data_IF_335584131078
#
_entry.id   IF_335584131078
#
_cell.length_a   1.000
_cell.length_b   1.000
_cell.length_c   1.000
_cell.angle_alpha   90.00
_cell.angle_beta   90.00
_cell.angle_gamma   90.00
#
_symmetry.space_group_name_H-M   'P 1'
#
loop_
_entity.id
_entity.type
_entity.pdbx_description
1 polymer ?
#
# COMPACT_ATOMS: atom_id res chain seq x y z
N UNK A 1 40.82 -7.53 -3.03
CA UNK A 1 40.18 -7.57 -4.01
C UNK A 1 38.54 -7.72 -3.15
N UNK A 2 38.43 -7.28 -2.25
CA UNK A 2 36.92 -6.97 -1.60
C UNK A 2 35.94 -5.77 -1.63
N UNK A 3 36.92 -4.66 -1.90
CA UNK A 3 36.00 -3.16 -1.79
C UNK A 3 35.56 -3.02 -3.90
N UNK A 4 35.99 -4.22 -4.61
CA UNK A 4 35.12 -4.28 -6.05
C UNK A 4 33.71 -4.94 -5.71
N UNK A 5 34.06 -5.67 -5.05
CA UNK A 5 32.58 -6.66 -5.09
C UNK A 5 30.91 -5.51 -4.25
N UNK A 6 31.36 -5.29 -3.13
CA UNK A 6 30.36 -4.01 -2.62
C UNK A 6 30.15 -3.31 -3.41
N UNK A 7 31.26 -2.22 -3.93
CA UNK A 7 30.39 -0.93 -4.87
C UNK A 7 29.45 -1.93 -5.94
N UNK A 8 29.71 -3.55 -6.50
CA UNK A 8 28.78 -3.61 -7.53
C UNK A 8 27.12 -3.90 -6.96
N UNK A 9 27.42 -4.69 -5.53
CA UNK A 9 25.95 -4.67 -4.66
C UNK A 9 25.37 -3.88 -4.27
N UNK A 10 26.06 -2.25 -3.99
CA UNK A 10 25.63 -1.09 -4.03
C UNK A 10 24.90 -0.39 -4.62
N UNK A 11 25.82 -0.93 -6.00
CA UNK A 11 24.92 0.12 -7.40
C UNK A 11 23.91 -0.94 -7.71
N UNK A 12 24.15 -1.98 -7.19
CA UNK A 12 22.46 -2.95 -7.66
C UNK A 12 21.07 -2.58 -7.22
N UNK A 13 21.90 -2.47 -5.49
CA UNK A 13 20.32 -2.37 -4.83
C UNK A 13 19.83 -0.87 -4.76
N UNK A 14 20.61 -0.33 -5.54
CA UNK A 14 20.38 1.52 -6.18
C UNK A 14 19.27 1.44 -7.08
N UNK A 15 19.64 0.96 -7.94
CA UNK A 15 18.72 0.93 -9.20
C UNK A 15 17.39 0.29 -9.39
N UNK A 16 17.15 -0.90 -8.37
CA UNK A 16 15.39 -1.90 -8.14
C UNK A 16 14.55 -0.65 -7.68
N UNK A 17 15.58 0.10 -6.57
CA UNK A 17 14.55 1.02 -5.37
C UNK A 17 13.94 2.15 -7.08
N UNK A 18 15.02 2.86 -7.33
CA UNK A 18 14.88 3.94 -8.25
C UNK A 18 13.86 3.88 -9.78
N UNK A 19 13.92 2.65 -9.97
CA UNK A 19 13.01 2.30 -11.18
C UNK A 19 11.86 1.85 -10.90
N UNK A 20 11.51 1.01 -9.71
CA UNK A 20 10.04 1.02 -8.78
C UNK A 20 9.26 1.84 -8.59
N UNK A 21 10.27 2.97 -7.84
CA UNK A 21 9.53 3.97 -7.18
C UNK A 21 9.34 4.85 -8.58
N UNK A 22 9.86 4.98 -9.64
CA UNK A 22 9.52 5.74 -10.72
C UNK A 22 8.33 5.22 -11.42
N UNK A 23 8.75 4.02 -11.47
CA UNK A 23 7.53 3.19 -12.36
C UNK A 23 5.57 4.03 -11.17
N UNK A 24 5.75 3.37 -10.22
CA UNK A 24 4.93 3.98 -9.59
C UNK A 24 4.25 5.46 -9.66
N UNK A 25 5.13 6.42 -9.55
CA UNK A 25 4.82 7.95 -9.54
C UNK A 25 4.40 8.05 -11.15
N UNK A 26 4.91 7.04 -12.17
CA UNK A 26 4.52 7.52 -13.52
C UNK A 26 2.39 6.70 -13.74
N UNK A 27 2.83 5.48 -12.63
CA UNK A 27 1.11 4.07 -13.14
C UNK A 27 0.15 5.18 -11.98
N UNK A 28 0.42 5.38 -10.63
CA UNK A 28 -0.40 6.11 -9.61
C UNK A 28 -1.12 7.26 -10.08
N UNK A 29 -2.35 7.21 -10.00
CA UNK A 29 -3.07 8.63 -10.29
C UNK A 29 -3.95 9.12 -9.06
N UNK A 30 -3.66 8.43 -7.83
CA UNK A 30 -3.94 8.98 -6.30
C UNK A 30 -3.78 10.33 -6.28
N UNK A 31 -4.66 11.39 -5.80
CA UNK A 31 -4.22 12.78 -5.90
C UNK A 31 -3.29 12.73 -4.56
N UNK A 32 -2.97 12.22 -3.72
CA UNK A 32 -1.96 12.17 -2.76
C UNK A 32 -0.37 11.19 -3.56
N UNK A 33 -0.79 10.98 -4.15
CA UNK A 33 0.55 9.96 -4.85
C UNK A 33 2.13 10.11 -4.47
N UNK A 34 2.38 11.67 -4.29
CA UNK A 34 3.83 12.15 -3.87
C UNK A 34 3.75 11.68 -2.34
N UNK A 35 2.80 11.58 -1.65
CA UNK A 35 2.65 11.67 0.15
C UNK A 35 3.07 9.62 -0.09
N UNK A 36 1.77 9.00 -0.54
CA UNK A 36 2.18 7.56 -0.90
C UNK A 36 3.77 7.13 -1.12
N UNK A 37 3.96 7.81 -1.82
CA UNK A 37 5.51 7.14 -2.58
C UNK A 37 6.68 7.60 -1.85
N UNK A 38 6.63 9.16 -1.39
CA UNK A 38 7.24 9.28 0.00
C UNK A 38 7.52 8.29 1.08
N UNK A 39 6.43 8.19 1.80
CA UNK A 39 6.44 7.17 2.78
C UNK A 39 6.42 5.74 2.62
N UNK A 40 7.03 5.42 0.78
CA UNK A 40 6.79 3.92 0.83
C UNK A 40 8.65 4.56 0.44
N UNK A 41 9.01 5.11 -0.08
CA UNK A 41 10.80 4.93 0.17
C UNK A 41 10.99 4.93 1.35
N UNK A 42 10.53 5.79 2.80
CA UNK A 42 10.90 5.97 3.99
C UNK A 42 10.86 4.72 4.71
N UNK A 43 9.90 3.71 4.13
CA UNK A 43 9.56 2.44 4.66
C UNK A 43 10.62 1.60 4.37
N UNK A 44 10.68 1.45 2.80
CA UNK A 44 11.97 0.37 2.03
C UNK A 44 13.04 0.82 3.05
N UNK A 45 13.35 2.28 2.73
CA UNK A 45 14.90 2.69 3.50
C UNK A 45 15.23 2.11 4.73
N UNK A 46 13.89 2.09 6.09
CA UNK A 46 14.04 1.75 7.61
C UNK A 46 13.97 0.04 7.03
N UNK A 47 13.41 -0.72 6.17
CA UNK A 47 13.72 -2.03 5.98
C UNK A 47 14.49 -2.26 5.80
N UNK A 48 15.73 -2.07 5.00
CA UNK A 48 16.97 -2.14 4.77
C UNK A 48 17.57 -1.49 5.65
N UNK A 49 17.64 -0.38 6.56
CA UNK A 49 18.92 -0.29 7.16
C UNK A 49 18.46 -0.90 8.48
N UNK A 50 17.31 -2.10 8.59
CA UNK A 50 17.21 -2.76 9.49
C UNK A 50 16.36 -2.23 10.98
N UNK A 51 16.08 -0.88 10.68
CA UNK A 51 15.31 -0.22 11.96
C UNK A 51 14.05 -0.01 12.16
N UNK A 52 13.25 -0.80 10.89
CA UNK A 52 11.60 -1.02 10.61
C UNK A 52 11.32 -1.98 11.53
N UNK A 53 10.35 -1.60 12.49
CA UNK A 53 9.52 -2.57 13.32
C UNK A 53 8.43 -3.87 12.49
N UNK A 54 8.70 -3.30 11.02
CA UNK A 54 7.65 -4.19 9.95
C UNK A 54 8.56 -4.31 9.06
N UNK A 55 8.37 -5.66 8.57
CA UNK A 55 8.51 -6.28 7.71
C UNK A 55 8.21 -6.35 6.55
N UNK A 56 6.82 -5.76 6.16
CA UNK A 56 5.96 -5.61 5.37
C UNK A 56 4.96 -3.97 5.66
N UNK A 57 4.99 -3.80 4.02
CA UNK A 57 4.47 -2.28 4.25
C UNK A 57 3.03 -2.61 3.19
N UNK A 58 1.93 -2.41 3.76
CA UNK A 58 0.56 -2.15 2.67
C UNK A 58 0.50 -0.96 2.48
N UNK A 59 -0.25 -0.68 0.96
CA UNK A 59 -0.84 0.42 0.56
C UNK A 59 -2.14 0.16 -0.38
N UNK A 60 -2.81 0.88 -0.57
CA UNK A 60 -4.00 0.82 -1.59
C UNK A 60 -3.62 2.02 -2.51
N UNK A 61 -4.03 1.95 -3.83
CA UNK A 61 -3.81 2.99 -4.42
C UNK A 61 -4.81 2.93 -5.62
N UNK A 62 -4.60 3.26 -6.53
CA UNK A 62 -5.54 3.80 -7.84
C UNK A 62 -4.84 3.62 -8.67
N UNK A 63 -4.76 3.23 -10.06
CA UNK A 63 -4.20 2.72 -11.47
C UNK A 63 -4.98 3.42 -12.23
N UNK A 64 -4.60 3.60 -13.63
CA UNK A 64 -5.64 3.39 -15.11
C UNK A 64 -4.93 2.31 -15.57
N UNK A 65 -6.00 1.32 -15.72
CA UNK A 65 -6.18 0.12 -16.77
C UNK A 65 -5.86 0.63 -18.39
N UNK A 66 -5.53 -0.85 -19.26
CA UNK A 66 -5.12 0.26 -20.35
C UNK A 66 -6.43 -0.02 -21.60
N UNK A 67 -7.70 -0.01 -20.63
CA UNK A 67 -9.05 0.38 -21.22
C UNK A 67 -9.40 2.03 -20.94
N UNK A 68 -8.55 2.46 -20.21
CA UNK A 68 -8.73 3.85 -19.60
C UNK A 68 -10.14 3.46 -17.90
N UNK A 69 -10.08 2.09 -17.84
CA UNK A 69 -10.91 1.89 -16.39
C UNK A 69 -9.79 2.33 -15.23
N UNK A 70 -10.48 2.90 -13.98
CA UNK A 70 -10.12 2.86 -12.86
C UNK A 70 -9.73 1.14 -11.84
N UNK A 71 -8.56 0.85 -12.11
CA UNK A 71 -8.30 -0.11 -10.98
C UNK A 71 -7.63 0.05 -9.98
N UNK A 72 -8.43 -0.28 -8.98
CA UNK A 72 -7.97 -0.68 -7.44
C UNK A 72 -7.31 -1.42 -7.04
N UNK A 73 -5.89 -0.88 -6.28
CA UNK A 73 -4.39 -2.30 -6.16
C UNK A 73 -4.37 -1.90 -4.84
N UNK A 74 -4.18 -2.96 -4.11
CA UNK A 74 -3.16 -3.49 -3.08
C UNK A 74 -2.03 -3.80 -3.21
N UNK A 75 -0.89 -3.16 -2.71
CA UNK A 75 0.38 -3.22 -2.91
C UNK A 75 0.77 -3.25 -1.76
N UNK A 76 1.50 -4.72 -1.72
CA UNK A 76 2.34 -4.99 -0.64
C UNK A 76 3.92 -5.54 -1.03
N UNK A 77 4.80 -4.78 -0.01
CA UNK A 77 6.09 -4.73 0.12
C UNK A 77 6.58 -5.68 1.09
N UNK A 78 7.44 -6.91 0.82
CA UNK A 78 7.69 -7.47 2.31
C UNK A 78 9.22 -7.66 1.79
N UNK A 79 10.11 -7.20 3.07
CA UNK A 79 10.98 -7.70 3.31
C UNK A 79 11.69 -9.05 3.48
N UNK A 80 12.13 -10.17 2.87
CA UNK A 80 12.99 -11.25 3.43
C UNK A 80 14.09 -11.53 3.88
N UNK A 81 14.00 -11.92 5.06
CA UNK A 81 15.49 -12.42 5.89
C UNK A 81 15.79 -13.37 5.42
N UNK A 82 17.37 -13.60 5.44
CA UNK A 82 18.00 -14.74 5.10
C UNK A 82 18.02 -15.05 6.34
N UNK A 83 17.98 -16.47 6.75
CA UNK A 83 17.55 -17.19 7.80
C UNK A 83 18.95 -18.11 8.16
N UNK A 84 20.24 -17.82 7.41
CA UNK A 84 21.43 -18.72 6.94
C UNK A 84 22.75 -18.03 7.89
N UNK A 85 22.31 -16.95 8.34
CA UNK A 85 23.73 -16.30 9.08
C UNK A 85 23.33 -15.28 9.73
N UNK A 86 23.98 -15.35 11.25
CA UNK A 86 23.53 -13.93 12.55
C UNK A 86 23.94 -12.78 12.11
N UNK A 87 24.32 -12.56 10.85
CA UNK A 87 24.77 -10.81 10.23
C UNK A 87 23.53 -10.35 11.19
N UNK A 88 23.73 -9.85 12.31
CA UNK A 88 23.02 -8.61 13.14
C UNK A 88 22.32 -7.25 12.28
N UNK A 89 23.31 -7.06 11.57
CA UNK A 89 23.61 -5.79 10.67
C UNK A 89 22.69 -5.12 9.79
N UNK A 90 21.98 -6.75 8.69
CA UNK A 90 21.06 -5.87 7.99
C UNK A 90 19.70 -7.05 7.98
N UNK A 91 18.53 -6.47 8.47
CA UNK A 91 17.57 -7.20 8.68
C UNK A 91 16.80 -7.99 7.45
N UNK A 92 17.00 -6.87 6.65
CA UNK A 92 16.52 -7.50 5.23
C UNK A 92 17.30 -7.88 3.71
N UNK A 93 17.39 -8.84 3.33
CA UNK A 93 18.43 -9.07 1.90
C UNK A 93 18.04 -9.50 0.54
N UNK A 94 16.54 -9.08 1.02
CA UNK A 94 15.81 -9.16 -0.87
C UNK A 94 14.00 -8.30 -0.24
N UNK A 95 13.57 -8.40 -1.33
CA UNK A 95 12.11 -7.30 -0.79
C UNK A 95 11.57 -8.24 -2.18
N UNK A 96 9.76 -8.89 -1.85
CA UNK A 96 8.74 -9.09 -2.88
C UNK A 96 8.01 -7.88 -2.91
N UNK A 97 7.61 -7.87 -4.06
CA UNK A 97 6.24 -6.77 -4.23
C UNK A 97 5.14 -7.76 -4.70
N UNK A 98 4.16 -7.27 -4.09
CA UNK A 98 2.91 -8.04 -4.58
C UNK A 98 1.92 -7.33 -4.91
N UNK A 99 1.55 -7.41 -6.08
CA UNK A 99 0.36 -6.30 -6.49
C UNK A 99 -1.22 -7.21 -7.07
N UNK A 100 -2.16 -7.10 -6.22
CA UNK A 100 -3.53 -7.63 -5.92
C UNK A 100 -4.31 -6.64 -6.25
N UNK A 101 -5.31 -6.67 -7.79
CA UNK A 101 -6.34 -6.46 -7.91
C UNK A 101 -7.27 -6.21 -7.07
N UNK A 102 -8.01 -5.30 -6.74
CA UNK A 102 -8.98 -5.11 -5.72
C UNK A 102 -10.19 -4.43 -5.97
N UNK A 103 -10.42 -4.39 -7.44
CA UNK A 103 -11.30 -2.91 -8.33
C UNK A 103 -13.45 -4.17 -7.91
N UNK A 104 -13.05 -5.33 -7.77
CA UNK A 104 -14.11 -5.77 -7.89
C UNK A 104 -14.76 -5.86 -6.11
N UNK A 105 -13.95 -5.92 -5.38
CA UNK A 105 -14.25 -5.65 -4.03
C UNK A 105 -14.18 -4.98 -3.39
N UNK A 106 -13.76 -3.70 -3.83
CA UNK A 106 -13.90 -2.31 -3.97
C UNK A 106 -15.09 -1.77 -4.21
N UNK A 107 -15.61 -1.71 -5.26
CA UNK A 107 -17.27 -1.82 -5.61
C UNK A 107 -17.65 -2.62 -5.51
N UNK A 108 -17.95 -3.84 -4.81
CA UNK A 108 -18.69 -4.25 -3.98
C UNK A 108 -19.29 -3.75 -2.04
N UNK A 109 -18.30 -3.26 -2.40
CA UNK A 109 -17.95 -2.24 -0.70
C UNK A 109 -18.82 -1.05 -0.83
N UNK A 110 -18.49 -0.17 -1.92
CA UNK A 110 -19.01 0.72 -2.28
C UNK A 110 -20.35 1.05 -2.30
N UNK A 111 -20.82 -0.25 -3.27
CA UNK A 111 -22.34 0.10 -3.35
C UNK A 111 -22.90 -0.42 -2.12
N UNK A 112 -22.32 -1.50 -1.56
CA UNK A 112 -23.42 -1.74 0.05
C UNK A 112 -23.34 -0.67 0.85
N UNK A 113 -22.41 0.33 1.17
CA UNK A 113 -22.20 1.29 1.88
C UNK A 113 -23.22 2.40 1.06
N UNK A 114 -23.22 2.48 0.06
CA UNK A 114 -24.33 3.51 -0.83
C UNK A 114 -25.84 2.75 -0.21
N UNK A 115 -25.99 0.80 -0.04
CA UNK A 115 -27.32 0.69 -0.12
C UNK A 115 -27.30 1.20 1.55
N UNK A 116 -26.77 0.79 2.36
CA UNK A 116 -27.18 1.19 3.94
C UNK A 116 -27.62 2.71 4.51
N UNK A 117 -26.63 3.88 3.72
CA UNK A 117 -26.85 4.88 3.75
C UNK A 117 -28.12 5.66 3.39
N UNK A 118 -28.67 5.00 1.81
CA UNK A 118 -30.26 4.82 1.63
C UNK A 118 -31.05 4.89 2.43
N UNK A 119 -30.89 3.38 3.05
CA UNK A 119 -31.36 2.47 3.63
C UNK A 119 -31.43 3.33 5.35
N UNK A 120 -30.74 3.98 5.91
CA UNK A 120 -30.78 4.61 7.20
C UNK A 120 -31.71 6.00 6.99
N UNK A 121 -31.62 6.92 5.83
CA UNK A 121 -31.81 7.68 5.31
C UNK A 121 -33.51 7.30 5.46
N UNK A 122 -34.08 6.55 4.86
CA UNK A 122 -35.55 5.99 4.46
C UNK A 122 -36.10 5.85 5.69
N UNK A 123 -35.11 5.47 6.77
CA UNK A 123 -35.55 4.85 8.04
C UNK A 123 -35.79 5.91 8.87
N UNK A 124 -34.74 7.20 9.10
CA UNK A 124 -35.21 8.54 9.50
C UNK A 124 -35.95 9.49 8.80
N UNK A 125 -36.13 9.04 7.76
CA UNK A 125 -37.39 9.95 6.99
C UNK A 125 -38.77 9.28 7.50
N UNK A 126 -38.90 8.29 8.14
CA UNK A 126 -40.19 7.60 8.47
C UNK A 126 -40.28 7.72 10.17
N UNK A 127 -39.38 7.98 11.12
CA UNK A 127 -39.22 7.90 12.29
C UNK A 127 -39.10 9.06 12.89
N UNK A 128 -40.64 9.53 13.75
CA UNK A 128 -40.66 10.83 13.97
C UNK A 128 -39.28 11.69 14.93
N UNK A 129 -38.64 12.52 15.00
CA UNK A 129 -37.27 13.20 15.58
C UNK A 129 -37.20 12.51 17.12
N UNK A 130 -38.23 12.55 17.85
CA UNK A 130 -38.50 12.14 18.81
C UNK A 130 -38.30 10.93 19.25
N UNK A 131 -38.42 9.69 18.61
CA UNK A 131 -38.33 8.75 18.61
C UNK A 131 -37.17 7.82 18.35
N UNK A 132 -35.91 8.88 16.79
CA UNK A 132 -35.04 8.69 16.43
C UNK A 132 -33.84 9.14 18.03
N UNK A 133 -33.80 9.89 18.76
CA UNK A 133 -33.47 10.29 19.89
C UNK A 133 -33.41 9.47 20.64
N UNK A 134 -34.12 8.15 21.10
CA UNK A 134 -34.40 7.49 22.24
C UNK A 134 -33.87 6.15 22.01
N UNK A 135 -33.52 5.63 20.42
CA UNK A 135 -32.76 4.50 19.97
C UNK A 135 -31.42 5.05 19.60
N UNK A 136 -30.48 5.96 20.15
CA UNK A 136 -29.39 6.24 19.99
C UNK A 136 -28.68 6.35 21.48
N UNK A 137 -29.44 6.23 22.72
CA UNK A 137 -29.49 6.17 23.29
C UNK A 137 -29.03 4.94 24.30
#
# INVERSE_FOLDING_TARGET
MEPLVKNLHQKKKKFWEINFISFLQNVLIDKDKNYIIHNLSIEIKKMQDGTSNKIKHLMASTILGTNSHLMYISLTIEGLKDDGRDDITNLVKSFSVIIIDQTTEHFQEELAESEKTQREQLISSFIPPSIAKRQKD
#
